data_IF_029068282076
#
_entry.id   IF_029068282076
#
_cell.length_a   1.000
_cell.length_b   1.000
_cell.length_c   1.000
_cell.angle_alpha   90.00
_cell.angle_beta   90.00
_cell.angle_gamma   90.00
#
_symmetry.space_group_name_H-M   'P 1'
#
loop_
_entity.id
_entity.type
_entity.pdbx_description
1 polymer ?
#
# COMPACT_ATOMS: atom_id res chain seq x y z
N UNK A 1 4.13 3.07 2.84
CA UNK A 1 3.79 1.88 2.74
C UNK A 1 2.05 2.16 2.32
N UNK A 2 1.79 2.28 1.34
CA UNK A 2 0.27 2.36 0.86
C UNK A 2 -0.83 1.74 2.27
N UNK A 3 -1.29 0.76 2.21
CA UNK A 3 -1.11 -0.43 3.39
C UNK A 3 -1.63 0.53 4.91
N UNK A 4 -0.28 1.11 5.31
CA UNK A 4 -0.69 1.75 6.05
C UNK A 4 -1.51 2.86 6.27
N UNK A 5 -1.23 3.62 5.63
CA UNK A 5 -1.67 5.18 5.23
C UNK A 5 -2.97 4.80 4.94
N UNK A 6 -4.04 3.22 4.86
CA UNK A 6 -5.37 2.81 4.85
C UNK A 6 -6.03 2.25 6.10
N UNK A 7 -4.60 1.98 7.31
CA UNK A 7 -4.97 0.83 8.09
C UNK A 7 -5.46 -0.18 7.72
N UNK A 8 -4.71 -0.83 7.07
CA UNK A 8 -4.97 -2.10 6.38
C UNK A 8 -3.77 -2.99 6.94
N UNK A 9 -4.17 -3.54 7.55
CA UNK A 9 -3.00 -4.66 8.04
C UNK A 9 -2.09 -5.53 6.67
N UNK A 10 -0.71 -5.55 6.88
CA UNK A 10 -0.07 -6.06 5.87
C UNK A 10 -0.59 -7.78 5.79
N UNK A 11 -1.10 -8.82 6.79
CA UNK A 11 -1.52 -10.11 6.64
C UNK A 11 -3.16 -10.15 6.23
N UNK A 12 -3.75 -9.01 6.12
CA UNK A 12 -5.23 -9.16 5.63
C UNK A 12 -4.57 -9.11 4.03
N UNK A 13 -5.41 -9.98 3.41
CA UNK A 13 -5.44 -10.48 1.83
C UNK A 13 -6.47 -8.88 1.19
N UNK A 14 -5.78 -8.68 0.05
CA UNK A 14 -6.81 -7.74 -0.68
C UNK A 14 -6.98 -8.15 -2.15
N UNK A 15 -7.83 -7.77 -2.84
CA UNK A 15 -8.30 -8.48 -4.23
C UNK A 15 -7.41 -8.24 -4.87
N UNK A 16 -7.23 -7.11 -5.32
CA UNK A 16 -6.48 -6.64 -6.58
C UNK A 16 -4.79 -5.63 -6.44
N UNK A 17 -3.96 -5.70 -7.05
CA UNK A 17 -2.80 -4.64 -6.96
C UNK A 17 -2.45 -4.09 -8.48
N UNK A 18 -3.18 -3.22 -9.25
CA UNK A 18 -3.30 -2.98 -10.19
C UNK A 18 -1.56 -1.89 -10.82
N UNK A 19 -0.54 -2.46 -11.37
CA UNK A 19 0.80 -2.05 -11.77
C UNK A 19 0.60 -1.45 -13.43
N UNK A 20 0.50 0.28 -13.10
CA UNK A 20 0.59 0.09 -14.17
C UNK A 20 1.68 1.15 -14.69
N UNK A 21 2.87 0.84 -15.50
CA UNK A 21 4.27 1.57 -16.76
C UNK A 21 4.20 1.40 -17.81
N UNK A 22 4.82 2.22 -18.04
CA UNK A 22 5.40 1.58 -19.36
C UNK A 22 5.98 0.25 -20.05
N UNK A 23 6.60 0.21 -18.66
CA UNK A 23 7.65 -1.10 -18.59
C UNK A 23 6.75 -2.45 -18.15
N UNK A 24 5.49 -2.07 -17.79
CA UNK A 24 4.46 -3.40 -16.93
C UNK A 24 4.71 -4.75 -17.45
N UNK A 25 4.66 -4.92 -18.80
CA UNK A 25 4.77 -5.78 -19.30
C UNK A 25 5.77 -6.92 -19.42
N UNK A 26 6.73 -6.54 -18.79
CA UNK A 26 8.54 -6.78 -18.63
C UNK A 26 7.95 -7.72 -17.05
N UNK A 27 6.64 -7.52 -16.24
CA UNK A 27 6.56 -8.33 -15.32
C UNK A 27 5.51 -9.38 -14.95
N UNK A 28 5.39 -9.60 -16.04
CA UNK A 28 4.38 -10.32 -16.49
C UNK A 28 4.65 -12.12 -15.93
N UNK A 29 6.17 -12.03 -15.80
CA UNK A 29 6.09 -13.64 -15.58
C UNK A 29 6.80 -13.46 -13.40
N UNK A 30 5.91 -12.04 -13.15
CA UNK A 30 6.69 -12.32 -12.06
C UNK A 30 5.32 -11.86 -11.50
N UNK A 31 4.38 -12.38 -11.90
CA UNK A 31 2.80 -11.62 -11.14
C UNK A 31 2.65 -12.48 -9.66
N UNK A 32 3.01 -14.10 -9.97
CA UNK A 32 2.87 -14.99 -8.74
C UNK A 32 3.47 -14.28 -7.49
N UNK A 33 5.09 -13.88 -7.22
CA UNK A 33 5.68 -13.48 -6.50
C UNK A 33 5.09 -12.32 -5.96
N UNK A 34 4.55 -11.38 -7.17
CA UNK A 34 4.13 -10.03 -6.58
C UNK A 34 2.69 -10.27 -5.45
N UNK A 35 2.34 -11.22 -6.23
CA UNK A 35 1.02 -11.25 -5.40
C UNK A 35 1.09 -11.66 -4.41
N UNK A 36 2.27 -12.72 -3.80
CA UNK A 36 2.17 -13.37 -2.92
C UNK A 36 3.32 -12.34 -1.77
N UNK A 37 3.99 -11.53 -2.41
CA UNK A 37 4.65 -10.67 -1.83
C UNK A 37 4.05 -9.32 -1.15
N UNK A 38 3.28 -9.00 -1.87
CA UNK A 38 2.60 -8.01 -2.22
C UNK A 38 0.52 -8.07 -0.95
N UNK A 39 0.81 -9.51 -0.96
CA UNK A 39 -0.64 -10.13 -0.21
C UNK A 39 -1.93 -10.08 -0.81
N UNK A 40 -1.63 -10.38 -2.20
CA UNK A 40 -3.24 -9.91 -2.86
C UNK A 40 -3.44 -11.27 -3.80
N UNK A 41 -4.31 -11.79 -4.00
CA UNK A 41 -4.88 -12.04 -5.00
C UNK A 41 -4.66 -12.18 -6.21
N UNK A 42 -4.63 -10.96 -6.95
CA UNK A 42 -4.31 -10.64 -8.57
C UNK A 42 -3.72 -9.66 -8.82
N UNK A 43 -3.04 -9.27 -9.88
CA UNK A 43 -2.17 -8.74 -10.24
C UNK A 43 -2.86 -7.99 -11.46
N UNK A 44 -2.71 -7.28 -11.75
CA UNK A 44 -3.10 -6.46 -12.88
C UNK A 44 -1.59 -5.59 -13.69
N UNK A 45 -1.57 -5.70 -14.84
CA UNK A 45 -0.40 -5.05 -15.16
C UNK A 45 -0.72 -4.64 -16.67
N UNK A 46 -0.90 -3.36 -16.62
CA UNK A 46 -0.75 -2.52 -17.74
C UNK A 46 0.17 -1.16 -17.91
N UNK A 47 0.24 -0.92 -19.32
CA UNK A 47 1.08 -0.02 -20.34
C UNK A 47 0.31 0.87 -19.86
N UNK A 48 -0.74 1.37 -20.47
CA UNK A 48 -1.51 2.34 -20.17
C UNK A 48 -1.64 3.20 -18.47
N UNK A 49 -0.77 3.99 -18.55
CA UNK A 49 -0.75 5.07 -16.98
C UNK A 49 -2.02 5.62 -16.96
N UNK A 50 -2.48 6.18 -17.86
CA UNK A 50 -3.26 7.20 -17.70
C UNK A 50 -4.77 6.51 -17.56
N UNK A 51 -5.02 5.11 -17.65
CA UNK A 51 -6.16 4.50 -17.27
C UNK A 51 -6.42 4.03 -15.73
N UNK A 52 -5.12 4.14 -14.86
CA UNK A 52 -5.47 4.03 -13.86
C UNK A 52 -4.81 5.42 -12.59
N UNK A 53 -4.66 6.30 -13.32
CA UNK A 53 -4.16 7.11 -12.94
C UNK A 53 -4.06 8.42 -13.42
N UNK A 54 -4.36 9.63 -12.69
CA UNK A 54 -4.37 11.14 -13.34
C UNK A 54 -3.24 11.74 -12.20
N UNK A 55 -2.55 12.73 -13.82
CA UNK A 55 -1.83 13.51 -12.64
C UNK A 55 -2.47 14.66 -11.99
N UNK A 56 -1.79 14.74 -10.91
CA UNK A 56 -2.36 16.12 -9.80
C UNK A 56 -0.56 16.76 -10.15
N UNK A 57 -1.12 18.04 -10.05
CA UNK A 57 0.04 18.83 -10.31
C UNK A 57 0.12 19.70 -8.86
N UNK A 58 1.14 20.10 -8.04
CA UNK A 58 1.07 21.17 -6.78
C UNK A 58 1.57 21.85 -6.93
N UNK A 59 1.43 23.11 -6.68
CA UNK A 59 2.47 24.11 -7.45
C UNK A 59 2.90 24.44 -5.32
N UNK A 60 4.37 24.68 -5.73
CA UNK A 60 5.00 25.51 -4.57
C UNK A 60 5.43 27.22 -4.81
N UNK A 61 4.52 27.31 -4.09
CA UNK A 61 4.55 29.52 -4.31
C UNK A 61 5.49 29.50 -3.36
N UNK A 62 6.38 28.75 -2.80
CA UNK A 62 7.33 29.63 -2.18
C UNK A 62 8.66 29.81 -3.31
N UNK A 63 8.14 29.06 -3.95
CA UNK A 63 9.70 28.61 -5.20
C UNK A 63 9.10 29.76 -6.54
N UNK A 64 7.78 29.86 -6.51
CA UNK A 64 7.29 30.46 -7.95
C UNK A 64 7.57 31.97 -7.53
N UNK A 65 7.63 32.80 -6.10
CA UNK A 65 7.79 33.81 -5.58
C UNK A 65 8.48 34.39 -5.94
N UNK A 66 10.28 33.89 -5.86
CA UNK A 66 10.96 35.08 -5.76
C UNK A 66 11.68 35.23 -7.58
N UNK A 67 10.77 33.81 -8.27
CA UNK A 67 11.58 34.34 -9.84
C UNK A 67 10.49 35.07 -10.73
N UNK A 68 9.11 34.83 -10.29
CA UNK A 68 7.82 35.49 -11.18
C UNK A 68 7.20 36.71 -10.49
N UNK A 69 7.10 36.81 -9.40
CA UNK A 69 7.16 37.74 -8.41
C UNK A 69 5.49 38.11 -8.31
N UNK A 70 4.82 39.25 -8.81
CA UNK A 70 3.64 39.49 -9.72
C UNK A 70 2.53 38.39 -10.54
N UNK A 71 2.95 37.65 -11.02
CA UNK A 71 2.96 36.53 -12.02
C UNK A 71 2.61 35.50 -11.10
N UNK A 72 2.89 35.31 -10.17
CA UNK A 72 2.26 33.83 -9.26
C UNK A 72 1.33 33.95 -9.45
N UNK A 73 0.29 35.12 -9.25
CA UNK A 73 -1.08 35.39 -8.77
C UNK A 73 -1.81 34.43 -9.85
N UNK A 74 -0.70 34.80 -11.92
CA UNK A 74 -1.38 34.51 -12.36
C UNK A 74 -1.27 32.65 -12.65
N UNK A 75 -0.27 32.62 -12.47
CA UNK A 75 -0.26 30.88 -12.42
C UNK A 75 -0.68 30.29 -11.74
N UNK A 76 -0.91 30.76 -10.41
CA UNK A 76 -2.08 29.67 -9.37
C UNK A 76 -3.54 29.70 -9.91
N UNK A 77 -3.96 30.98 -10.99
CA UNK A 77 -5.26 30.61 -11.26
C UNK A 77 -5.17 30.05 -12.51
N UNK A 78 -4.59 29.97 -13.26
CA UNK A 78 -4.45 28.84 -14.60
C UNK A 78 -3.99 27.53 -13.93
N UNK A 79 -3.79 27.50 -12.55
CA UNK A 79 -3.33 26.27 -12.37
C UNK A 79 -4.74 25.72 -11.74
N UNK A 80 -5.98 26.38 -10.89
CA UNK A 80 -7.04 26.12 -10.59
C UNK A 80 -8.29 26.35 -11.49
N UNK A 81 -7.63 26.84 -12.64
CA UNK A 81 -8.66 26.80 -13.75
C UNK A 81 -8.43 25.11 -15.12
N UNK A 82 -7.22 24.35 -13.96
CA UNK A 82 -6.82 23.06 -15.01
C UNK A 82 -6.34 23.66 -16.14
N UNK A 83 -5.66 25.14 -16.22
CA UNK A 83 -4.85 25.38 -17.56
C UNK A 83 -3.38 24.94 -17.25
N UNK A 84 -2.65 23.61 -17.78
CA UNK A 84 -1.54 23.43 -17.34
C UNK A 84 -1.54 22.04 -18.43
N UNK A 85 -0.03 21.49 -18.61
CA UNK A 85 -0.07 20.78 -19.66
C UNK A 85 1.37 19.89 -19.36
N UNK A 86 1.81 19.23 -19.23
CA UNK A 86 2.75 17.95 -19.07
C UNK A 86 3.70 17.70 -20.11
N UNK A 87 4.50 17.68 -20.82
CA UNK A 87 5.45 17.32 -21.83
C UNK A 87 6.31 17.15 -21.58
N UNK A 88 6.58 15.44 -21.50
CA UNK A 88 8.11 14.87 -20.49
C UNK A 88 8.50 15.68 -19.64
N UNK A 89 9.54 16.31 -19.49
CA UNK A 89 9.91 17.06 -18.16
C UNK A 89 9.40 18.20 -18.01
N UNK A 90 8.62 19.41 -18.68
CA UNK A 90 8.48 20.27 -19.00
C UNK A 90 7.08 20.54 -18.58
N UNK A 91 6.63 20.97 -17.60
CA UNK A 91 5.20 21.58 -17.12
C UNK A 91 4.95 22.83 -17.54
N UNK A 92 4.23 22.93 -17.89
CA UNK A 92 3.48 24.47 -18.51
C UNK A 92 2.06 25.14 -18.03
N UNK A 93 1.92 26.44 -16.92
CA UNK A 93 1.02 26.66 -16.26
C UNK A 93 0.73 27.65 -16.80
N UNK A 94 -0.75 27.92 -17.59
CA UNK A 94 -1.10 29.55 -17.90
C UNK A 94 -0.02 30.19 -18.97
N UNK A 95 0.67 29.12 -19.89
CA UNK A 95 2.02 29.63 -20.72
C UNK A 95 2.78 29.83 -19.98
N UNK A 96 3.41 29.72 -18.52
CA UNK A 96 4.41 30.09 -18.19
C UNK A 96 5.10 28.46 -17.93
N UNK A 97 6.17 27.82 -18.09
CA UNK A 97 7.23 26.84 -18.13
C UNK A 97 7.63 27.20 -16.55
N UNK A 98 7.39 25.34 -15.80
CA UNK A 98 7.57 26.03 -14.51
C UNK A 98 9.25 25.09 -14.21
N UNK A 99 10.10 25.51 -13.37
CA UNK A 99 11.29 24.93 -13.08
C UNK A 99 10.88 23.51 -11.94
N UNK A 100 11.77 22.64 -11.91
CA UNK A 100 11.80 21.35 -11.48
C UNK A 100 11.36 21.11 -9.64
N UNK A 101 11.57 22.38 -8.98
CA UNK A 101 11.43 22.96 -7.67
C UNK A 101 10.32 23.49 -7.72
N UNK A 102 9.48 24.26 -8.49
CA UNK A 102 8.24 25.14 -8.36
C UNK A 102 7.08 23.99 -8.23
N UNK A 103 7.01 23.01 -9.11
CA UNK A 103 5.87 22.12 -8.86
C UNK A 103 6.65 20.84 -8.08
N UNK A 104 5.17 20.06 -7.28
CA UNK A 104 4.85 18.57 -7.51
C UNK A 104 4.19 17.99 -8.40
N UNK A 105 4.61 16.87 -9.19
CA UNK A 105 3.64 15.81 -10.07
C UNK A 105 3.89 14.57 -9.20
N UNK A 106 2.45 14.45 -8.65
CA UNK A 106 1.44 13.00 -8.27
C UNK A 106 0.63 12.47 -9.47
N UNK A 107 1.38 11.19 -9.19
CA UNK A 107 0.49 10.27 -10.07
C UNK A 107 -0.67 9.76 -9.03
N UNK A 108 -1.91 10.25 -8.85
CA UNK A 108 -3.08 9.64 -8.24
C UNK A 108 -3.98 9.18 -8.62
N UNK A 109 -4.67 7.73 -8.52
CA UNK A 109 -4.96 6.80 -8.87
C UNK A 109 -6.87 7.01 -8.49
N UNK A 110 -7.71 7.21 -9.69
CA UNK A 110 -9.28 7.02 -9.54
C UNK A 110 -9.63 6.68 -8.01
N UNK A 111 -11.09 7.24 -7.53
CA UNK A 111 -11.52 7.20 -6.09
C UNK A 111 -11.53 5.44 -5.99
N UNK A 112 -11.49 5.25 -4.89
CA UNK A 112 -11.58 4.23 -4.04
C UNK A 112 -10.36 3.29 -3.78
N UNK A 113 -9.30 3.77 -4.84
CA UNK A 113 -7.96 3.08 -4.62
C UNK A 113 -6.96 3.61 -3.84
N UNK A 114 -5.89 3.48 -3.19
CA UNK A 114 -5.23 3.39 -2.41
C UNK A 114 -3.80 3.10 -3.40
N UNK A 115 -2.96 4.75 -4.06
CA UNK A 115 -2.11 4.29 -4.74
C UNK A 115 -1.15 4.99 -4.20
N UNK A 116 0.82 4.47 -5.34
CA UNK A 116 1.65 5.01 -4.51
C UNK A 116 2.18 5.66 -6.09
N UNK A 117 2.86 6.24 -6.68
CA UNK A 117 3.85 6.75 -7.76
C UNK A 117 5.33 5.57 -7.02
N UNK A 118 5.65 5.17 -8.57
CA UNK A 118 6.86 4.65 -8.75
C UNK A 118 8.06 5.96 -8.77
N UNK A 119 9.52 5.47 -7.95
CA UNK A 119 10.67 6.22 -8.16
C UNK A 119 10.82 6.26 -9.40
N UNK A 120 10.70 7.36 -9.60
CA UNK A 120 10.68 7.90 -11.25
C UNK A 120 9.63 8.60 -12.28
N UNK A 121 8.80 8.74 -11.77
CA UNK A 121 7.63 9.45 -12.11
C UNK A 121 6.85 8.10 -13.48
N UNK A 122 7.62 7.06 -13.89
CA UNK A 122 7.28 6.33 -14.25
C UNK A 122 6.00 4.92 -14.39
N UNK A 123 5.29 5.30 -13.29
CA UNK A 123 3.98 4.86 -13.11
C UNK A 123 3.42 4.90 -11.73
N UNK A 124 2.46 3.83 -12.04
CA UNK A 124 1.82 3.92 -10.66
C UNK A 124 0.99 3.01 -9.65
N UNK A 125 1.66 2.16 -8.49
CA UNK A 125 0.64 0.58 -8.09
C UNK A 125 -0.58 1.48 -7.35
N UNK A 126 -2.26 1.14 -7.82
CA UNK A 126 -2.66 1.14 -7.34
C UNK A 126 -3.42 -0.27 -6.72
N UNK A 127 -3.67 0.00 -5.31
CA UNK A 127 -4.66 -0.89 -4.59
C UNK A 127 -5.98 -0.98 -4.19
N UNK A 128 -6.10 -2.03 -4.55
CA UNK A 128 -7.85 -2.31 -4.16
C UNK A 128 -8.26 -2.86 -2.60
N UNK A 129 -8.64 -1.21 -1.91
CA UNK A 129 -8.76 -1.04 -0.12
C UNK A 129 -9.86 -2.02 0.31
N UNK A 130 -10.70 -2.33 -0.50
CA UNK A 130 -11.97 -3.01 -0.20
C UNK A 130 -11.84 -4.39 0.43
N UNK A 131 -12.81 -4.61 1.49
CA UNK A 131 -12.28 -5.71 2.31
C UNK A 131 -13.88 -6.83 1.81
N UNK A 132 -13.40 -7.50 1.36
CA UNK A 132 -14.72 -8.45 1.17
C UNK A 132 -14.98 -9.37 2.63
N UNK A 133 -16.24 -9.83 3.07
CA UNK A 133 -16.08 -10.97 4.25
C UNK A 133 -15.09 -12.10 3.78
N UNK A 134 -15.07 -12.89 2.26
CA UNK A 134 -14.04 -13.36 2.32
C UNK A 134 -12.55 -13.44 2.30
N UNK A 135 -12.36 -12.15 2.45
CA UNK A 135 -11.14 -11.73 2.52
C UNK A 135 -10.73 -11.66 4.11
N UNK A 136 -11.86 -11.18 5.10
CA UNK A 136 -11.95 -11.26 6.37
C UNK A 136 -11.28 -12.46 6.60
N UNK A 137 -12.09 -13.26 6.21
CA UNK A 137 -11.78 -14.82 6.73
C UNK A 137 -10.84 -15.82 6.73
N UNK A 138 -10.02 -15.31 5.36
CA UNK A 138 -8.90 -15.90 4.89
C UNK A 138 -7.45 -14.97 6.09
N UNK A 139 -8.02 -13.94 6.12
CA UNK A 139 -7.04 -12.67 6.87
C UNK A 139 -7.00 -13.83 8.40
N UNK A 140 -8.57 -13.98 8.66
CA UNK A 140 -8.21 -14.92 10.41
C UNK A 140 -7.60 -16.13 10.34
N UNK A 141 -7.69 -16.61 9.32
CA UNK A 141 -7.18 -18.13 9.05
C UNK A 141 -5.74 -17.97 8.91
N UNK A 142 -5.32 -16.87 8.46
CA UNK A 142 -3.62 -16.81 8.26
C UNK A 142 -3.52 -16.50 9.55
N UNK A 143 -3.74 -15.30 10.39
CA UNK A 143 -3.33 -15.47 12.04
C UNK A 143 -3.47 -16.39 12.91
N UNK A 144 -4.78 -17.22 12.47
CA UNK A 144 -4.77 -18.37 13.55
C UNK A 144 -3.64 -19.86 13.19
N UNK A 145 -3.29 -19.95 11.52
CA UNK A 145 -1.99 -20.09 11.13
C UNK A 145 -0.65 -19.78 12.22
N UNK A 146 -0.42 -18.47 11.48
CA UNK A 146 0.75 -17.86 12.77
C UNK A 146 0.63 -18.21 14.14
N UNK A 147 -0.58 -18.37 15.02
CA UNK A 147 -0.34 -18.68 16.24
C UNK A 147 -0.40 -20.06 16.58
N UNK A 148 -0.76 -20.64 15.90
CA UNK A 148 0.36 -22.30 15.43
C UNK A 148 1.53 -22.10 15.57
N UNK A 149 1.79 -21.25 14.35
CA UNK A 149 3.23 -21.94 14.14
C UNK A 149 3.49 -21.23 15.43
N UNK A 150 3.31 -20.04 15.95
CA UNK A 150 4.40 -19.48 17.16
C UNK A 150 4.27 -20.43 18.31
N UNK A 151 3.56 -20.79 18.46
CA UNK A 151 2.96 -21.83 19.66
C UNK A 151 3.88 -22.80 20.01
N UNK A 152 4.22 -23.78 18.09
CA UNK A 152 5.27 -25.03 18.48
C UNK A 152 6.70 -24.39 18.55
N UNK A 153 6.88 -23.14 17.43
CA UNK A 153 8.62 -22.91 18.10
C UNK A 153 8.47 -22.55 19.67
N UNK A 154 7.48 -21.92 20.50
CA UNK A 154 7.54 -21.56 21.81
C UNK A 154 7.52 -23.12 22.49
N UNK A 155 7.18 -24.11 22.13
CA UNK A 155 7.21 -25.27 22.46
C UNK A 155 8.30 -25.74 22.43
N UNK A 156 8.88 -25.97 21.10
CA UNK A 156 10.30 -26.48 20.60
C UNK A 156 11.30 -25.69 21.71
N UNK A 157 11.09 -24.42 21.94
CA UNK A 157 12.49 -23.70 22.59
C UNK A 157 12.03 -24.21 24.01
N UNK A 158 11.10 -24.36 24.74
CA UNK A 158 11.01 -24.50 26.15
C UNK A 158 11.05 -26.01 26.52
N UNK A 159 10.95 -26.65 25.41
CA UNK A 159 10.95 -28.29 25.92
C UNK A 159 9.70 -28.91 26.15
N UNK A 160 8.94 -30.12 26.01
CA UNK A 160 8.20 -30.83 26.10
C UNK A 160 7.93 -30.65 28.26
N UNK A 161 6.78 -30.67 28.72
CA UNK A 161 6.78 -30.87 29.80
C UNK A 161 7.32 -31.90 30.01
N UNK A 162 7.95 -32.11 31.47
CA UNK A 162 8.36 -33.07 31.92
C UNK A 162 7.07 -33.95 32.01
N UNK A 163 7.36 -35.12 31.96
CA UNK A 163 6.57 -36.05 31.88
C UNK A 163 5.58 -36.39 33.74
N UNK A 164 4.77 -37.21 33.79
CA UNK A 164 4.01 -37.19 35.20
C UNK A 164 5.00 -37.62 36.44
N UNK A 165 6.25 -38.04 36.37
CA UNK A 165 7.48 -39.24 36.92
C UNK A 165 8.40 -37.97 37.52
N UNK A 166 8.45 -36.54 37.32
CA UNK A 166 9.41 -35.24 37.49
C UNK A 166 8.83 -34.45 38.44
N UNK A 167 9.43 -33.81 39.14
CA UNK A 167 9.20 -32.95 40.20
C UNK A 167 9.26 -31.58 39.83
N UNK A 168 8.40 -30.78 39.36
CA UNK A 168 8.88 -29.24 39.68
C UNK A 168 7.87 -28.59 39.80
N UNK A 169 7.61 -27.81 40.78
CA UNK A 169 6.83 -26.94 41.10
C UNK A 169 7.33 -25.32 41.02
N UNK A 170 7.18 -24.82 39.64
CA UNK A 170 7.69 -23.96 39.42
C UNK A 170 7.31 -22.91 38.51
N UNK A 171 6.47 -23.45 37.64
CA UNK A 171 6.39 -22.57 36.25
C UNK A 171 4.96 -22.62 36.01
N UNK A 172 3.66 -22.70 37.16
CA UNK A 172 2.38 -22.63 36.45
C UNK A 172 2.13 -21.15 36.96
N UNK A 173 2.62 -20.46 37.10
CA UNK A 173 1.58 -19.19 37.28
C UNK A 173 1.64 -18.09 36.38
N UNK A 174 2.08 -18.45 34.98
CA UNK A 174 1.89 -17.69 34.45
C UNK A 174 0.64 -17.40 32.77
N UNK A 175 -0.30 -18.72 32.96
CA UNK A 175 -0.90 -19.38 31.83
C UNK A 175 -2.15 -18.78 31.85
N UNK A 176 -2.43 -18.38 33.71
CA UNK A 176 -3.91 -18.35 33.85
C UNK A 176 -4.73 -16.90 32.63
N UNK A 177 -4.30 -16.14 31.98
CA UNK A 177 -5.37 -15.48 31.46
C UNK A 177 -5.32 -15.30 30.13
N UNK A 178 -5.80 -16.53 29.10
CA UNK A 178 -6.13 -16.55 28.31
C UNK A 178 -7.25 -17.37 28.16
N UNK A 179 -8.76 -16.97 28.35
CA UNK A 179 -9.94 -17.29 27.84
C UNK A 179 -10.43 -18.16 26.79
N UNK A 180 -10.64 -19.97 27.20
CA UNK A 180 -11.24 -20.46 26.49
C UNK A 180 -12.25 -20.12 26.26
N UNK A 181 -12.21 -20.03 24.84
CA UNK A 181 -13.94 -20.32 24.00
C UNK A 181 -13.89 -21.69 23.99
N UNK A 182 -15.18 -22.11 24.24
CA UNK A 182 -15.72 -23.50 23.81
C UNK A 182 -17.15 -23.31 22.78
N UNK A 183 -16.35 -23.29 21.86
CA UNK A 183 -17.37 -23.25 20.62
C UNK A 183 -18.39 -24.67 21.07
N UNK A 184 -19.28 -24.51 21.57
CA UNK A 184 -20.41 -25.76 21.73
C UNK A 184 -21.53 -25.20 20.62
N UNK A 185 -21.27 -25.76 19.41
CA UNK A 185 -22.69 -25.39 18.56
C UNK A 185 -23.72 -26.82 18.61
N UNK A 186 -25.19 -26.58 17.93
CA UNK A 186 -25.77 -27.86 18.15
C UNK A 186 -26.00 -28.70 16.83
#
# INVERSE_FOLDING_TARGET
SVRKAHQRRVRLPLQTVTVASPDAHRLVDFRDVIADEVNVRQVELTDDVGSVATERLQLVPARLGPRLGKDVQQVIRAHKSGDWTVDGDVVTVGGVVLEADEYTLELVAEDDKASAGLSSHAGVVALDIEVTPELELEGRARDLVRLIQQARRDHERFGAPPGPDGESSSIMRHVSSNRVVTLTGP
#
